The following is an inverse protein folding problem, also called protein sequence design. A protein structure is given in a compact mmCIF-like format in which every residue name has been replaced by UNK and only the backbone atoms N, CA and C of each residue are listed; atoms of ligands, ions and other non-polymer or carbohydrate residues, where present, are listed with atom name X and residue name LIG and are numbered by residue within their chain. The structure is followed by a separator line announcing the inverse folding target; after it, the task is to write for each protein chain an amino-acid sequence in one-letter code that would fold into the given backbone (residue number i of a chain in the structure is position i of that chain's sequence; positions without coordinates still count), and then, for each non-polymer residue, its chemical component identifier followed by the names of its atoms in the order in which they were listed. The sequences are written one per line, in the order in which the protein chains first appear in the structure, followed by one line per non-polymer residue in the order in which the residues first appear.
data_IF_803874154267
#
_entry.id   IF_803874154267
#
_cell.length_a   1.000
_cell.length_b   1.000
_cell.length_c   1.000
_cell.angle_alpha   90.00
_cell.angle_beta   90.00
_cell.angle_gamma   90.00
#
_symmetry.space_group_name_H-M   'P 1'
#
loop_
_entity.id
_entity.type
_entity.pdbx_description
1 polymer ?
#
# COMPACT_ATOMS: atom_id res chain seq x y z
N UNK A 1 -20.45 -21.29 14.83
CA UNK A 1 -20.22 -20.50 13.87
C UNK A 1 -18.97 -21.07 12.93
N UNK A 2 -19.50 -21.62 11.55
CA UNK A 2 -18.20 -21.82 10.78
C UNK A 2 -17.87 -20.54 10.07
N UNK A 3 -16.75 -20.18 10.64
CA UNK A 3 -15.85 -18.94 10.19
C UNK A 3 -15.36 -19.23 8.72
N UNK A 4 -14.70 -20.22 8.43
CA UNK A 4 -13.94 -20.43 7.01
C UNK A 4 -14.97 -20.18 5.81
N UNK A 5 -16.59 -20.87 6.01
CA UNK A 5 -17.43 -20.32 5.25
C UNK A 5 -18.61 -19.20 5.26
N UNK A 6 -18.34 -18.58 6.69
CA UNK A 6 -18.79 -17.38 6.12
C UNK A 6 -18.04 -16.21 6.01
N UNK A 7 -16.34 -16.34 6.64
CA UNK A 7 -15.62 -15.19 5.69
C UNK A 7 -15.85 -15.62 4.09
N UNK A 8 -15.78 -16.29 3.46
CA UNK A 8 -16.14 -16.31 1.81
C UNK A 8 -17.06 -15.49 1.41
N UNK A 9 -18.28 -15.65 2.26
CA UNK A 9 -19.63 -15.51 2.02
C UNK A 9 -19.66 -14.16 2.16
N UNK A 10 -19.05 -13.15 3.11
CA UNK A 10 -18.64 -11.99 3.55
C UNK A 10 -17.29 -10.88 2.66
N UNK A 11 -16.70 -12.19 2.60
CA UNK A 11 -15.64 -11.20 1.46
C UNK A 11 -16.21 -11.38 -0.08
N UNK A 12 -17.29 -11.78 -0.69
CA UNK A 12 -17.56 -11.83 -1.65
C UNK A 12 -19.06 -10.95 -2.03
N UNK A 13 -19.53 -10.42 -0.68
CA UNK A 13 -20.34 -9.38 -0.10
C UNK A 13 -19.44 -7.71 -0.21
N UNK A 14 -18.08 -7.97 0.69
CA UNK A 14 -17.91 -6.78 0.46
C UNK A 14 -17.32 -6.15 -0.81
N UNK A 15 -16.29 -7.12 -1.22
CA UNK A 15 -15.55 -6.96 -2.42
C UNK A 15 -14.07 -6.24 -2.18
N UNK A 16 -13.28 -6.12 -1.42
CA UNK A 16 -12.72 -5.69 -1.03
C UNK A 16 -12.75 -5.13 0.73
N UNK A 17 -11.35 -4.63 1.48
CA UNK A 17 -12.11 -4.31 2.80
C UNK A 17 -11.60 -3.21 3.09
N UNK A 18 -11.04 -2.11 2.02
CA UNK A 18 -10.24 -1.09 1.90
C UNK A 18 -11.26 -0.17 0.22
N UNK A 19 -11.10 1.00 0.57
CA UNK A 19 -11.50 1.94 0.05
C UNK A 19 -10.33 3.35 -0.63
N UNK A 20 -10.95 4.14 -1.67
CA UNK A 20 -9.75 5.21 -1.85
C UNK A 20 -10.68 6.28 -1.95
N UNK A 21 -10.81 7.29 -1.19
CA UNK A 21 -11.51 7.96 -0.81
C UNK A 21 -11.12 9.47 -2.04
N UNK A 22 -11.59 10.50 -2.54
CA UNK A 22 -11.28 12.01 -2.64
C UNK A 22 -11.02 12.43 -0.98
N UNK A 23 -10.66 13.23 -0.56
CA UNK A 23 -10.57 14.13 0.75
C UNK A 23 -10.42 15.53 0.41
N UNK A 24 -10.87 15.78 -0.81
CA UNK A 24 -10.70 17.51 -1.65
C UNK A 24 -11.94 17.59 -2.01
N UNK A 25 -12.61 18.98 -1.91
CA UNK A 25 -13.87 19.56 -2.38
C UNK A 25 -13.54 19.24 -3.91
N UNK A 26 -14.57 18.90 -4.62
CA UNK A 26 -14.21 18.88 -6.37
C UNK A 26 -16.04 18.77 -6.88
N UNK A 27 -16.42 19.75 -6.58
CA UNK A 27 -17.87 19.96 -6.26
C UNK A 27 -18.02 21.18 -7.73
N UNK A 28 -17.32 22.20 -7.80
CA UNK A 28 -17.17 23.37 -9.00
C UNK A 28 -15.69 23.44 -9.64
N UNK A 29 -15.76 24.52 -10.59
CA UNK A 29 -14.67 24.89 -11.48
C UNK A 29 -13.12 25.22 -10.73
N UNK A 30 -13.54 25.85 -10.01
CA UNK A 30 -12.78 26.34 -9.02
C UNK A 30 -12.03 25.58 -7.84
N UNK A 31 -12.29 24.64 -7.48
CA UNK A 31 -12.03 23.44 -6.76
C UNK A 31 -11.18 22.57 -7.31
N UNK A 32 -11.45 22.43 -8.94
CA UNK A 32 -11.07 21.47 -10.30
C UNK A 32 -9.54 21.80 -10.07
N UNK A 33 -9.95 23.67 -10.11
CA UNK A 33 -8.34 24.75 -10.60
C UNK A 33 -7.40 24.33 -9.53
N UNK A 34 -8.08 24.69 -8.04
CA UNK A 34 -7.03 24.70 -7.35
C UNK A 34 -6.64 23.02 -6.84
N UNK A 35 -7.40 21.92 -6.90
CA UNK A 35 -6.77 20.68 -6.73
C UNK A 35 -6.09 19.66 -7.71
N UNK A 36 -6.66 20.42 -8.93
CA UNK A 36 -5.61 19.97 -9.93
C UNK A 36 -4.88 21.18 -10.52
N UNK A 37 -5.43 20.94 -12.42
CA UNK A 37 -4.67 22.30 -13.25
C UNK A 37 -5.69 23.78 -13.23
N UNK A 38 -4.95 24.56 -12.94
CA UNK A 38 -3.56 24.81 -13.24
C UNK A 38 -3.02 25.14 -11.77
N UNK A 39 -3.79 25.21 -10.26
CA UNK A 39 -3.50 25.24 -9.46
C UNK A 39 -1.98 24.23 -8.72
N UNK A 40 -2.02 23.21 -9.07
CA UNK A 40 -1.48 21.96 -8.93
C UNK A 40 -0.09 21.97 -9.29
N UNK A 41 0.51 22.88 -10.32
CA UNK A 41 1.76 23.45 -10.87
C UNK A 41 2.57 23.53 -9.11
N UNK A 42 2.26 24.78 -8.39
CA UNK A 42 2.90 25.54 -7.26
C UNK A 42 3.29 24.07 -6.11
N UNK A 43 2.06 23.10 -5.76
CA UNK A 43 3.29 22.03 -5.06
C UNK A 43 3.94 21.40 -5.55
N UNK A 44 3.96 20.80 -6.90
CA UNK A 44 5.00 20.24 -7.65
C UNK A 44 6.34 20.97 -7.55
N UNK A 45 6.15 22.50 -8.01
CA UNK A 45 7.48 23.05 -8.11
C UNK A 45 7.78 23.31 -6.63
N UNK A 46 7.58 22.78 -5.66
CA UNK A 46 7.67 23.38 -4.38
C UNK A 46 8.40 21.86 -3.48
N UNK A 47 8.19 20.60 -4.23
CA UNK A 47 8.69 19.45 -4.26
C UNK A 47 9.69 19.26 -4.67
N UNK A 48 9.85 19.60 -5.67
CA UNK A 48 10.86 19.36 -6.88
C UNK A 48 12.11 20.19 -6.39
N UNK A 49 12.05 21.25 -5.44
CA UNK A 49 13.28 22.30 -4.79
C UNK A 49 13.43 21.48 -3.63
N UNK A 50 12.59 20.62 -3.20
CA UNK A 50 12.75 19.89 -1.70
C UNK A 50 12.02 19.04 -1.50
N UNK A 51 12.31 17.20 -1.86
CA UNK A 51 11.34 16.62 -2.04
C UNK A 51 10.90 16.04 -0.58
N UNK A 52 11.17 17.06 0.11
CA UNK A 52 10.75 16.23 1.89
C UNK A 52 9.66 17.06 2.07
N UNK A 53 9.65 18.39 1.46
CA UNK A 53 7.87 18.76 1.24
C UNK A 53 6.97 17.76 0.40
N UNK A 54 7.41 16.99 0.05
CA UNK A 54 6.10 15.81 -0.41
C UNK A 54 5.49 15.19 0.65
N UNK A 55 6.26 15.03 1.48
CA UNK A 55 5.39 14.34 2.87
C UNK A 55 4.51 15.56 3.51
N UNK A 56 4.54 16.80 3.31
CA UNK A 56 3.55 18.04 3.87
C UNK A 56 2.45 18.42 2.84
N UNK A 57 3.00 18.27 1.45
CA UNK A 57 2.21 18.46 0.62
C UNK A 57 1.49 17.37 0.02
N UNK A 58 1.66 16.32 0.51
CA UNK A 58 0.80 15.07 -0.45
C UNK A 58 0.72 13.71 0.66
N UNK A 59 -0.32 12.99 0.15
CA UNK A 59 -0.60 11.96 1.25
C UNK A 59 0.53 10.89 1.86
N UNK A 60 1.67 10.96 1.15
CA UNK A 60 2.96 10.19 1.74
C UNK A 60 3.24 10.81 3.05
N UNK A 61 2.74 11.56 3.50
CA UNK A 61 3.58 11.28 5.27
C UNK A 61 2.12 10.15 6.06
N UNK A 62 1.01 9.89 5.81
CA UNK A 62 0.35 9.04 6.40
C UNK A 62 0.32 7.44 5.13
N UNK A 63 1.11 7.36 3.86
CA UNK A 63 0.30 6.24 3.77
C UNK A 63 1.62 5.50 3.34
N UNK A 64 0.33 4.00 3.83
CA UNK A 64 2.02 2.74 4.24
C UNK A 64 2.14 1.72 2.91
N UNK A 65 2.72 1.51 1.96
CA UNK A 65 2.41 0.23 1.48
C UNK A 65 2.89 -1.15 2.37
N UNK A 66 1.83 -2.12 1.68
CA UNK A 66 1.87 -3.41 2.53
C UNK A 66 1.79 -4.62 1.46
N UNK A 67 3.51 -4.84 1.38
CA UNK A 67 4.27 -5.26 0.03
C UNK A 67 4.36 -7.02 0.41
N UNK A 68 3.81 -7.74 -0.24
CA UNK A 68 4.10 -9.57 -0.36
C UNK A 68 4.21 -9.99 -1.65
N UNK A 69 4.68 -10.78 -1.86
CA UNK A 69 4.98 -12.10 -2.93
C UNK A 69 4.64 -13.53 -2.48
N UNK A 70 3.34 -12.88 -1.44
CA UNK A 70 2.46 -14.77 -1.02
C UNK A 70 3.29 -15.76 -0.75
N UNK A 71 4.94 -15.48 -0.84
CA UNK A 71 5.28 -17.21 -0.18
C UNK A 71 5.34 -17.87 1.10
N UNK A 72 4.94 -16.82 1.86
CA UNK A 72 4.60 -17.78 3.30
C UNK A 72 3.63 -17.03 4.04
N UNK A 73 2.26 -17.06 3.05
CA UNK A 73 0.52 -17.11 3.97
C UNK A 73 0.17 -17.73 5.01
N UNK A 74 0.39 -17.34 5.81
CA UNK A 74 0.05 -17.38 7.69
C UNK A 74 -0.60 -19.32 7.55
N UNK A 75 -0.29 -20.39 7.52
CA UNK A 75 -1.01 -21.25 7.20
C UNK A 75 -1.40 -21.78 6.20
N UNK A 76 -0.87 -21.08 5.32
CA UNK A 76 -1.25 -21.49 3.69
C UNK A 76 -0.06 -21.86 3.20
N UNK A 77 0.94 -21.33 3.07
CA UNK A 77 2.49 -21.69 2.64
C UNK A 77 2.33 -20.59 1.52
N UNK A 78 3.05 -21.06 0.51
CA UNK A 78 2.92 -20.26 -0.66
C UNK A 78 2.25 -20.58 -1.65
N UNK A 79 0.74 -19.65 -1.51
CA UNK A 79 -0.04 -19.46 -2.22
C UNK A 79 0.24 -18.29 -3.47
N UNK A 80 1.18 -18.25 -4.10
CA UNK A 80 1.14 -16.89 -4.59
C UNK A 80 0.80 -15.78 -4.38
N UNK A 81 1.26 -14.27 -5.02
CA UNK A 81 0.63 -13.02 -4.45
C UNK A 81 -0.89 -12.61 -4.28
N UNK A 82 -1.79 -12.57 -5.50
CA UNK A 82 -2.88 -12.48 -5.70
C UNK A 82 -3.40 -13.29 -4.73
N UNK A 83 -3.60 -14.58 -4.55
CA UNK A 83 -3.76 -15.38 -3.12
C UNK A 83 -3.83 -14.61 -2.12
N UNK A 84 -2.68 -14.34 -1.50
CA UNK A 84 -2.49 -13.51 -0.72
C UNK A 84 -3.08 -11.96 -0.28
N UNK A 85 -4.05 -11.71 -1.19
CA UNK A 85 -4.61 -10.01 -1.21
C UNK A 85 -5.57 -9.99 0.24
N UNK A 86 -6.26 -11.15 0.51
CA UNK A 86 -7.50 -10.92 1.44
C UNK A 86 -6.68 -10.78 2.74
N UNK A 87 -5.50 -11.11 3.05
CA UNK A 87 -4.79 -10.88 4.55
C UNK A 87 -3.76 -9.11 4.12
N UNK A 88 -3.62 -9.40 2.89
CA UNK A 88 -2.94 -7.95 2.77
C UNK A 88 -3.93 -6.54 3.14
N UNK A 89 -5.08 -6.76 2.67
CA UNK A 89 -6.61 -5.87 2.88
C UNK A 89 -6.63 -5.93 4.03
N UNK A 90 -6.64 -7.28 5.05
CA UNK A 90 -6.86 -7.14 6.15
C UNK A 90 -5.58 -6.56 6.94
N UNK A 91 -4.47 -6.91 6.68
CA UNK A 91 -3.49 -5.89 7.42
C UNK A 91 -3.58 -4.14 7.26
N UNK A 92 -4.16 -3.63 5.61
CA UNK A 92 -4.51 -2.15 5.61
C UNK A 92 -5.80 -1.68 6.73
N UNK A 93 -6.81 -2.58 6.64
CA UNK A 93 -7.67 -2.26 7.65
C UNK A 93 -7.40 -1.88 8.94
N UNK A 94 -6.37 -3.13 9.39
CA UNK A 94 -5.65 -3.08 10.95
C UNK A 94 -4.92 -1.67 10.73
N UNK A 95 -4.41 -1.17 9.87
CA UNK A 95 -3.50 -0.26 9.89
C UNK A 95 -4.01 0.78 9.93
N UNK A 96 -5.25 1.30 9.60
CA UNK A 96 -6.52 2.10 9.58
C UNK A 96 -7.11 1.78 10.95
N UNK A 97 -7.57 1.09 11.55
CA UNK A 97 -8.41 1.11 12.71
C UNK A 97 -7.37 1.50 13.80
N UNK A 98 -6.39 0.92 13.78
CA UNK A 98 -5.75 1.01 14.82
C UNK A 98 -4.63 1.96 15.31
N UNK A 99 -4.28 2.67 14.07
CA UNK A 99 -2.90 3.33 13.84
C UNK A 99 -3.68 4.74 13.06
N UNK A 100 -4.66 4.75 12.50
CA UNK A 100 -4.64 5.99 11.42
C UNK A 100 -4.13 5.95 10.32
N UNK A 101 -3.42 4.81 10.05
CA UNK A 101 -2.33 5.07 8.82
C UNK A 101 -3.08 4.46 7.75
N UNK A 102 -3.23 5.07 6.26
CA UNK A 102 -3.69 5.17 5.51
C UNK A 102 -2.80 3.69 5.04
N UNK A 103 -3.10 2.46 4.84
CA UNK A 103 -2.13 1.68 3.69
C UNK A 103 -3.07 1.22 2.28
N UNK A 104 -1.71 0.67 1.77
CA UNK A 104 -2.36 0.09 0.45
C UNK A 104 -1.72 -1.18 -0.04
N UNK A 105 -2.08 -2.37 -0.45
CA UNK A 105 -1.92 -3.56 -0.57
C UNK A 105 -1.35 -3.38 -1.90
N UNK A 106 -0.08 -3.92 -2.16
CA UNK A 106 0.80 -4.39 -3.63
C UNK A 106 1.26 -5.70 -3.45
N UNK A 107 1.09 -6.27 -4.48
CA UNK A 107 1.31 -7.82 -4.99
C UNK A 107 2.62 -7.75 -5.92
N UNK A 108 3.63 -8.74 -5.49
CA UNK A 108 4.93 -8.94 -6.34
C UNK A 108 5.01 -9.79 -7.20
N UNK A 109 4.85 -10.36 -8.01
CA UNK A 109 5.16 -11.39 -9.24
C UNK A 109 6.03 -12.09 -9.16
N UNK A 110 7.22 -11.79 -8.12
CA UNK A 110 8.13 -12.39 -8.11
C UNK A 110 8.76 -12.68 -6.91
N UNK A 111 9.46 -14.01 -6.85
CA UNK A 111 10.24 -14.11 -5.70
C UNK A 111 11.51 -14.80 -5.69
N UNK A 112 12.59 -13.72 -6.70
CA UNK A 112 13.68 -13.35 -6.43
C UNK A 112 13.72 -12.15 -5.32
N UNK A 113 14.90 -11.93 -4.81
CA UNK A 113 15.50 -11.37 -4.15
C UNK A 113 15.55 -9.93 -4.85
N UNK A 114 16.39 -9.67 -5.84
CA UNK A 114 16.84 -8.63 -6.50
C UNK A 114 15.90 -7.33 -6.86
N UNK A 115 14.87 -8.82 -7.97
CA UNK A 115 13.48 -8.37 -8.35
C UNK A 115 12.42 -7.37 -7.65
N UNK A 116 12.63 -8.26 -6.66
CA UNK A 116 11.76 -7.74 -5.45
C UNK A 116 12.19 -6.37 -4.77
N UNK A 117 13.40 -6.42 -4.48
CA UNK A 117 14.02 -4.87 -4.11
C UNK A 117 14.02 -4.12 -5.02
N UNK A 118 14.13 -4.41 -5.99
CA UNK A 118 14.30 -3.14 -6.90
C UNK A 118 13.31 -2.82 -7.15
N UNK A 119 11.66 -3.40 -7.58
CA UNK A 119 10.32 -2.93 -7.28
C UNK A 119 10.12 -2.53 -6.29
N UNK A 120 10.14 -2.74 -4.83
CA UNK A 120 9.70 -2.10 -3.19
C UNK A 120 10.57 -0.88 -3.88
N UNK A 121 12.13 -0.81 -4.17
CA UNK A 121 12.90 0.44 -4.21
C UNK A 121 11.95 1.61 -5.44
N UNK A 122 11.86 1.17 -7.35
CA UNK A 122 11.27 1.81 -7.87
C UNK A 122 9.92 2.44 -6.93
N UNK A 123 9.19 1.93 -6.20
CA UNK A 123 7.64 2.35 -5.82
C UNK A 123 7.60 3.42 -4.55
N UNK A 124 9.06 3.27 -3.82
CA UNK A 124 8.87 3.73 -2.44
C UNK A 124 8.65 5.49 -2.43
N UNK A 125 9.16 6.39 -3.36
CA UNK A 125 8.74 7.37 -3.77
C UNK A 125 7.30 7.89 -3.59
N UNK A 126 6.18 6.90 -3.17
CA UNK A 126 4.70 7.07 -3.01
C UNK A 126 4.43 7.13 -0.99
N UNK A 127 4.95 6.52 -0.60
CA UNK A 127 4.64 5.74 1.00
C UNK A 127 6.06 6.61 1.37
N UNK A 128 5.03 7.01 2.72
CA UNK A 128 5.86 7.33 4.03
C UNK A 128 6.47 6.03 5.08
N UNK A 129 5.77 4.84 4.38
CA UNK A 129 6.44 3.73 5.10
C UNK A 129 6.25 2.62 4.51
N UNK A 130 7.00 1.35 4.47
CA UNK A 130 6.78 0.12 3.88
C UNK A 130 6.68 -1.03 4.84
N UNK A 131 5.46 -1.80 4.67
CA UNK A 131 5.48 -3.32 5.18
C UNK A 131 5.65 -4.35 4.95
N UNK A 132 6.67 -5.47 4.61
CA UNK A 132 6.81 -6.69 3.93
C UNK A 132 6.37 -7.59 4.92
N UNK A 133 5.38 -8.03 4.07
CA UNK A 133 4.03 -9.44 4.94
C UNK A 133 4.12 -10.66 4.42
N UNK A 134 4.74 -11.65 5.08
CA UNK A 134 4.06 -13.02 4.80
C UNK A 134 5.15 -13.09 3.15
N UNK A 135 6.19 -13.50 3.48
CA UNK A 135 7.38 -13.67 2.73
C UNK A 135 8.32 -14.55 3.64
N UNK A 136 8.37 -15.49 2.78
CA UNK A 136 9.57 -16.55 3.11
C UNK A 136 10.63 -16.38 3.94
N UNK A 137 10.96 -16.86 4.80
CA UNK A 137 12.88 -17.29 5.04
C UNK A 137 13.21 -18.15 3.94
N UNK A 138 14.91 -17.60 4.15
CA UNK A 138 15.18 -17.15 4.50
C UNK A 138 15.04 -15.25 3.40
N UNK A 139 14.61 -15.60 2.99
CA UNK A 139 14.20 -14.13 1.73
C UNK A 139 14.17 -12.73 2.48
N UNK A 140 12.77 -12.58 3.68
CA UNK A 140 12.97 -11.72 3.99
C UNK A 140 13.43 -11.22 4.51
N UNK A 141 14.60 -12.01 5.08
CA UNK A 141 16.02 -11.21 5.99
C UNK A 141 17.11 -10.86 5.03
N UNK A 142 17.21 -11.27 3.66
CA UNK A 142 17.73 -11.15 2.64
C UNK A 142 17.02 -9.72 2.26
N UNK A 143 15.93 -9.57 1.96
CA UNK A 143 14.94 -8.11 1.64
C UNK A 143 15.11 -7.23 2.68
N UNK A 144 14.94 -7.98 3.32
CA UNK A 144 14.98 -5.90 4.95
C UNK A 144 16.62 -6.22 5.10
N UNK A 145 17.70 -6.33 5.14
CA UNK A 145 19.04 -6.04 4.76
C UNK A 145 19.32 -5.25 3.70
N UNK A 146 18.59 -5.39 2.56
CA UNK A 146 18.98 -4.28 1.33
C UNK A 146 18.58 -2.76 1.46
N UNK A 147 17.40 -2.72 2.41
CA UNK A 147 17.00 -1.54 2.54
C UNK A 147 17.69 -0.25 3.65
N UNK A 148 18.20 -0.72 4.15
CA UNK A 148 19.58 0.13 5.21
C UNK A 148 19.97 0.39 4.53
#
# INVERSE_FOLDING_TARGET
MDYAKESLRLHGEWKGKIEVVCTVPLEDKQDLSLAYTPGVAAPCLEIQKDVNKSYDLTRRHNLCAVITDGSAVLGLGNIGPEAGMPVMEGKCALFKAFGNVDAFPLCVKSQDVDEFVNAVYLMSGSFGGINLEDISAPRCFEIGRAHV
#
